data_IF_822712380762
#
_entry.id   IF_822712380762
#
_cell.length_a   1.000
_cell.length_b   1.000
_cell.length_c   1.000
_cell.angle_alpha   90.00
_cell.angle_beta   90.00
_cell.angle_gamma   90.00
#
_symmetry.space_group_name_H-M   'P 1'
#
loop_
_entity.id
_entity.type
_entity.pdbx_description
1 polymer ?
#
# COMPACT_ATOMS: atom_id res chain seq x y z
N UNK A 1 12.30 17.74 9.77
CA UNK A 1 12.03 16.72 9.77
C UNK A 1 12.92 15.15 9.54
N UNK A 2 12.59 14.19 10.25
CA UNK A 2 13.35 13.21 10.32
C UNK A 2 14.14 12.38 9.53
N UNK A 3 13.53 12.55 7.69
CA UNK A 3 13.71 11.70 6.70
C UNK A 3 13.65 12.77 6.28
N UNK A 4 14.68 12.79 4.87
CA UNK A 4 14.73 13.69 3.70
C UNK A 4 13.37 13.58 2.75
N UNK A 5 12.70 12.90 2.92
CA UNK A 5 11.46 12.42 2.34
C UNK A 5 11.76 12.41 0.74
N UNK A 6 12.92 12.39 0.45
CA UNK A 6 13.21 11.42 -1.05
C UNK A 6 13.35 10.20 -1.27
N UNK A 7 12.88 9.17 -2.67
CA UNK A 7 12.99 8.26 -2.96
C UNK A 7 14.08 8.42 -4.33
N UNK A 8 15.48 8.13 -3.88
CA UNK A 8 16.37 8.76 -4.64
C UNK A 8 16.76 10.14 -5.80
N UNK A 9 16.20 10.25 -6.75
CA UNK A 9 16.20 11.50 -7.11
C UNK A 9 14.85 12.16 -7.31
N UNK A 10 13.63 11.33 -6.62
CA UNK A 10 12.38 12.02 -6.85
C UNK A 10 11.90 12.18 -5.08
N UNK A 11 10.81 13.34 -4.97
CA UNK A 11 10.35 13.06 -3.53
C UNK A 11 10.84 14.71 -2.77
N UNK A 12 11.02 14.72 -1.61
CA UNK A 12 11.18 15.71 -0.86
C UNK A 12 10.11 16.54 -0.60
N UNK A 13 9.90 17.82 -0.47
CA UNK A 13 8.88 18.93 0.40
C UNK A 13 9.11 20.05 -0.26
N UNK A 14 8.34 20.84 -1.44
CA UNK A 14 8.28 21.89 -1.81
C UNK A 14 6.92 22.38 -1.54
N UNK A 15 7.21 23.25 -0.46
CA UNK A 15 5.81 23.49 -0.16
C UNK A 15 6.69 25.54 0.56
N UNK A 16 5.30 26.41 0.76
CA UNK A 16 6.18 27.15 1.36
C UNK A 16 7.07 26.95 2.59
N UNK A 17 7.85 27.86 3.24
CA UNK A 17 7.99 27.33 4.86
C UNK A 17 7.62 27.65 6.00
N UNK A 18 6.21 28.48 5.64
CA UNK A 18 5.27 28.53 6.63
C UNK A 18 4.43 26.89 7.07
N UNK A 19 4.60 26.19 6.04
CA UNK A 19 4.26 24.84 6.87
C UNK A 19 4.93 23.87 6.70
N UNK A 20 6.27 24.11 6.95
CA UNK A 20 7.45 23.03 7.21
C UNK A 20 6.68 22.78 8.76
N UNK A 21 7.03 23.52 9.58
CA UNK A 21 6.44 23.47 11.10
C UNK A 21 5.24 22.17 11.11
N UNK A 22 4.30 23.02 10.46
CA UNK A 22 2.77 21.40 10.41
C UNK A 22 3.43 20.40 9.82
N UNK A 23 4.01 20.60 8.82
CA UNK A 23 4.77 19.25 8.74
C UNK A 23 5.18 18.32 9.54
N UNK A 24 6.16 18.90 10.13
CA UNK A 24 7.07 18.13 11.36
C UNK A 24 6.28 17.57 12.47
N UNK A 25 4.99 18.78 13.24
CA UNK A 25 4.46 17.93 13.97
C UNK A 25 3.33 16.75 13.29
N UNK A 26 2.96 16.38 12.00
CA UNK A 26 2.41 15.51 11.38
C UNK A 26 3.15 14.59 11.23
N UNK A 27 4.61 14.67 11.23
CA UNK A 27 5.96 13.91 11.23
C UNK A 27 6.01 12.82 12.16
N UNK A 28 6.03 13.57 12.89
CA UNK A 28 6.09 13.36 14.76
C UNK A 28 4.69 12.39 15.25
N UNK A 29 3.33 13.13 14.87
CA UNK A 29 2.40 12.22 15.44
C UNK A 29 2.60 11.13 14.87
N UNK A 30 2.92 10.69 13.23
CA UNK A 30 2.63 9.62 12.54
C UNK A 30 3.51 8.60 12.94
N UNK A 31 4.88 9.05 13.38
CA UNK A 31 6.07 8.01 14.16
C UNK A 31 5.59 7.79 15.38
N UNK A 32 4.22 8.70 16.36
CA UNK A 32 4.51 8.61 17.26
C UNK A 32 2.72 7.32 17.70
N UNK A 33 2.41 7.28 16.46
CA UNK A 33 1.02 6.27 16.13
C UNK A 33 1.23 4.34 15.59
N UNK A 34 2.32 4.86 14.47
CA UNK A 34 2.49 3.74 13.46
C UNK A 34 2.95 2.67 13.69
N UNK A 35 3.24 2.66 15.45
CA UNK A 35 3.65 1.50 16.30
C UNK A 35 2.76 1.36 17.34
N UNK A 36 1.97 2.41 17.54
CA UNK A 36 0.84 2.55 18.91
C UNK A 36 -0.49 0.94 18.56
N UNK A 37 -0.04 0.07 19.17
CA UNK A 37 -0.83 -1.43 19.09
C UNK A 37 -2.63 -0.40 19.06
N UNK A 38 -3.00 0.20 19.79
CA UNK A 38 -4.52 0.74 19.93
C UNK A 38 -4.61 1.22 18.49
N UNK A 39 -3.90 2.43 18.39
CA UNK A 39 -4.18 2.61 16.82
C UNK A 39 -4.28 1.84 15.30
N UNK A 40 -3.26 0.78 15.60
CA UNK A 40 -3.52 -0.22 14.76
C UNK A 40 -4.67 -0.88 14.71
N UNK A 41 -5.05 -1.29 15.54
CA UNK A 41 -6.36 -2.49 16.10
C UNK A 41 -7.57 -1.66 15.87
N UNK A 42 -7.68 -0.14 16.49
CA UNK A 42 -8.78 0.78 15.85
C UNK A 42 -8.86 1.10 14.29
N UNK A 43 -7.93 1.21 13.65
CA UNK A 43 -7.92 1.42 11.96
C UNK A 43 -7.75 0.23 11.36
N UNK A 44 -7.57 -1.09 11.72
CA UNK A 44 -7.61 -2.60 11.45
C UNK A 44 -9.62 -2.47 11.15
N UNK A 45 -9.94 -2.72 12.36
CA UNK A 45 -11.04 -2.39 12.64
C UNK A 45 -12.32 -1.38 11.53
N UNK A 46 -11.75 -0.19 11.95
CA UNK A 46 -12.79 0.48 10.81
C UNK A 46 -12.27 0.16 9.13
N UNK A 47 -11.00 -0.31 8.53
CA UNK A 47 -10.31 -0.90 7.35
C UNK A 47 -11.45 -1.67 7.07
N UNK A 48 -12.11 -2.81 8.20
CA UNK A 48 -12.96 -3.85 7.87
C UNK A 48 -14.41 -3.38 7.76
N UNK A 49 -14.67 -3.30 9.02
CA UNK A 49 -16.31 -2.66 9.29
C UNK A 49 -16.82 -1.63 8.31
N UNK A 50 -15.84 -0.17 8.27
CA UNK A 50 -16.78 1.02 7.30
C UNK A 50 -15.69 0.69 5.89
N UNK A 51 -14.51 0.81 5.81
CA UNK A 51 -13.70 0.62 4.51
C UNK A 51 -13.88 -0.71 3.52
N UNK A 52 -14.67 -1.99 3.96
CA UNK A 52 -14.84 -3.20 3.47
C UNK A 52 -13.39 -3.71 3.04
N UNK A 53 -12.49 -3.67 3.82
CA UNK A 53 -10.75 -4.86 3.79
C UNK A 53 -11.09 -6.01 4.11
N UNK A 54 -10.53 -7.06 3.61
CA UNK A 54 -9.56 -6.88 2.05
C UNK A 54 -10.21 -6.58 1.12
N UNK A 55 -9.97 -6.01 -0.04
CA UNK A 55 -10.58 -6.36 -1.19
C UNK A 55 -10.56 -7.38 -1.72
N UNK A 56 -11.38 -7.89 -2.39
CA UNK A 56 -11.73 -9.68 -3.23
C UNK A 56 -10.14 -9.39 -4.25
N UNK A 57 -9.33 -10.45 -3.92
CA UNK A 57 -8.56 -11.07 -5.49
C UNK A 57 -8.91 -11.67 -6.35
N UNK A 58 -9.86 -11.16 -7.54
CA UNK A 58 -10.09 -11.75 -8.33
C UNK A 58 -9.14 -12.73 -9.58
N UNK A 59 -10.16 -14.26 -9.60
CA UNK A 59 -8.88 -15.04 -10.82
C UNK A 59 -9.22 -14.67 -11.98
N UNK A 60 -9.07 -14.03 -12.61
CA UNK A 60 -8.96 -13.87 -14.58
C UNK A 60 -9.20 -15.07 -15.24
N UNK A 61 -9.90 -15.96 -15.19
CA UNK A 61 -9.69 -17.43 -15.62
C UNK A 61 -9.33 -16.96 -17.47
N UNK A 62 -10.42 -16.67 -17.98
CA UNK A 62 -10.66 -16.03 -19.72
C UNK A 62 -9.22 -14.92 -20.00
N UNK A 63 -8.82 -14.49 -18.74
CA UNK A 63 -7.71 -13.64 -19.61
C UNK A 63 -6.38 -14.44 -19.39
N UNK A 64 -6.54 -15.16 -17.70
CA UNK A 64 -5.43 -16.00 -17.95
C UNK A 64 -4.99 -17.00 -18.94
N UNK A 65 -6.10 -17.42 -19.44
CA UNK A 65 -6.29 -18.75 -20.89
C UNK A 65 -5.48 -17.83 -22.00
N UNK A 66 -5.97 -16.68 -21.96
CA UNK A 66 -5.39 -15.76 -23.32
C UNK A 66 -3.98 -15.16 -23.26
N UNK A 67 -3.46 -15.14 -22.45
CA UNK A 67 -2.13 -14.70 -22.17
C UNK A 67 -0.87 -15.66 -21.90
N UNK A 68 -1.26 -17.44 -21.14
CA UNK A 68 -0.49 -18.23 -20.74
C UNK A 68 -0.20 -18.38 -19.59
N UNK A 69 -0.78 -16.92 -18.38
CA UNK A 69 -0.14 -17.24 -17.03
C UNK A 69 -1.34 -16.68 -15.80
N UNK A 70 -1.29 -17.01 -14.44
CA UNK A 70 -2.36 -16.94 -13.85
C UNK A 70 -2.31 -15.30 -13.68
N UNK A 71 -3.27 -14.81 -13.66
CA UNK A 71 -3.51 -13.49 -13.61
C UNK A 71 -4.79 -12.97 -12.34
N UNK A 72 -4.63 -12.39 -11.96
CA UNK A 72 -4.92 -12.38 -10.59
C UNK A 72 -5.38 -10.35 -10.65
N UNK A 73 -6.68 -10.17 -10.39
CA UNK A 73 -6.87 -8.58 -10.15
C UNK A 73 -7.42 -8.15 -8.66
N UNK A 74 -6.94 -7.22 -8.33
CA UNK A 74 -7.44 -6.81 -7.17
C UNK A 74 -8.71 -5.40 -7.22
N UNK A 75 -9.45 -6.11 -6.73
CA UNK A 75 -11.01 -5.25 -6.52
C UNK A 75 -11.01 -3.68 -6.72
N UNK A 76 -9.97 -3.40 -6.21
CA UNK A 76 -9.87 -2.15 -5.40
C UNK A 76 -9.14 -0.88 -6.33
N UNK A 77 -7.97 -1.55 -7.39
CA UNK A 77 -7.21 -0.94 -7.93
C UNK A 77 -7.20 -1.55 -9.43
N UNK A 78 -7.15 -0.77 -10.26
CA UNK A 78 -6.94 -0.90 -11.34
C UNK A 78 -5.25 -2.04 -11.84
N UNK A 79 -5.61 -3.12 -12.29
CA UNK A 79 -4.55 -4.59 -12.67
C UNK A 79 -3.01 -3.84 -12.29
N UNK A 80 -2.30 -4.88 -10.95
CA UNK A 80 -1.68 -5.13 -10.90
C UNK A 80 -1.57 -6.40 -11.04
N UNK A 81 -0.64 -6.61 -12.80
CA UNK A 81 -0.28 -8.19 -13.10
C UNK A 81 1.01 -8.59 -12.30
N UNK A 82 0.43 -9.34 -10.96
CA UNK A 82 1.58 -10.04 -10.80
C UNK A 82 2.24 -11.40 -11.31
N UNK A 83 3.26 -11.16 -11.72
CA UNK A 83 3.82 -12.84 -11.90
C UNK A 83 4.01 -13.69 -11.09
N UNK A 84 3.37 -14.40 -10.12
CA UNK A 84 4.23 -15.67 -9.81
C UNK A 84 4.41 -16.45 -10.49
N UNK A 85 5.57 -16.78 -10.85
CA UNK A 85 6.36 -17.92 -11.52
C UNK A 85 6.13 -19.11 -10.38
N UNK A 86 5.40 -20.17 -10.60
CA UNK A 86 5.16 -21.57 -9.80
C UNK A 86 6.43 -22.26 -10.24
N UNK A 87 7.41 -22.16 -9.81
CA UNK A 87 8.49 -22.96 -9.71
C UNK A 87 8.30 -23.74 -8.97
N UNK A 88 7.40 -25.17 -9.65
CA UNK A 88 7.27 -26.51 -9.31
C UNK A 88 8.47 -27.23 -10.15
N UNK A 89 9.34 -27.10 -9.02
CA UNK A 89 10.83 -28.12 -9.12
C UNK A 89 10.44 -29.33 -8.51
N UNK A 90 10.13 -30.21 -8.96
CA UNK A 90 9.85 -31.82 -8.87
C UNK A 90 10.89 -31.94 -9.43
N UNK A 91 12.29 -32.58 -8.36
CA UNK A 91 12.87 -33.55 -8.89
C UNK A 91 13.63 -33.84 -7.24
#
# INVERSE_FOLDING_TARGET
>A
MKYKGRFGDYGGFYVPEVLIPVLEELEQAFYRFYEDKRFVTELAQLSKDYAGRPSPLYYAKRFSEYVGFNVYLNAKTSCTAEHTKSTTHSD
#
